data_IF_609490518978
#
_entry.id   IF_609490518978
#
_cell.length_a   1.000
_cell.length_b   1.000
_cell.length_c   1.000
_cell.angle_alpha   90.00
_cell.angle_beta   90.00
_cell.angle_gamma   90.00
#
_symmetry.space_group_name_H-M   'P 1'
#
loop_
_entity.id
_entity.type
_entity.pdbx_description
1 polymer ?
#
# COMPACT_ATOMS: atom_id res chain seq x y z
N UNK A 1 19.81 -28.39 10.96
CA UNK A 1 18.47 -28.92 10.64
C UNK A 1 17.98 -28.56 11.42
N UNK A 2 17.53 -27.30 11.27
CA UNK A 2 16.62 -26.61 12.48
C UNK A 2 15.38 -26.47 11.97
N UNK A 3 14.50 -26.88 13.65
CA UNK A 3 13.91 -27.29 13.75
C UNK A 3 12.23 -26.16 13.81
N UNK A 4 11.87 -25.74 12.55
CA UNK A 4 10.93 -25.42 12.52
C UNK A 4 8.94 -25.27 12.57
N UNK A 5 9.10 -26.40 13.83
CA UNK A 5 8.11 -26.42 14.47
C UNK A 5 7.82 -25.18 15.38
N UNK A 6 6.90 -24.26 14.46
CA UNK A 6 5.93 -23.40 15.69
C UNK A 6 4.97 -23.88 16.36
N UNK A 7 5.24 -23.36 17.64
CA UNK A 7 4.62 -24.00 18.62
C UNK A 7 3.07 -24.00 19.03
N UNK A 8 2.29 -24.70 18.44
CA UNK A 8 0.83 -24.71 19.01
C UNK A 8 0.75 -23.85 19.90
N UNK A 9 0.28 -23.23 19.84
CA UNK A 9 -0.44 -21.64 20.34
C UNK A 9 0.33 -20.15 20.22
N UNK A 10 1.62 -20.44 19.70
CA UNK A 10 1.51 -18.75 19.30
C UNK A 10 0.89 -18.06 17.52
N UNK A 11 0.39 -19.26 17.13
CA UNK A 11 -0.64 -18.51 16.19
C UNK A 11 -2.29 -17.84 16.88
N UNK A 12 -1.92 -17.48 17.93
CA UNK A 12 -3.43 -17.19 18.37
C UNK A 12 -2.78 -15.68 19.11
N UNK A 13 -1.72 -15.98 19.74
CA UNK A 13 -0.88 -14.89 20.20
C UNK A 13 -0.78 -13.70 19.17
N UNK A 14 -0.12 -14.28 17.86
CA UNK A 14 -0.02 -13.28 17.09
C UNK A 14 -0.93 -12.81 16.31
N UNK A 15 -2.05 -13.43 16.41
CA UNK A 15 -3.99 -13.26 15.53
C UNK A 15 -4.35 -12.27 16.71
N UNK A 16 -4.33 -12.43 17.95
CA UNK A 16 -4.82 -11.58 19.15
C UNK A 16 -3.70 -9.98 19.00
N UNK A 17 -2.77 -10.13 18.48
CA UNK A 17 -2.15 -8.96 18.87
C UNK A 17 -2.48 -8.03 17.54
N UNK A 18 -2.86 -8.70 16.17
CA UNK A 18 -3.26 -8.35 14.87
C UNK A 18 -4.54 -7.94 14.96
N UNK A 19 -5.30 -7.48 16.44
CA UNK A 19 -6.23 -6.80 16.19
C UNK A 19 -6.08 -5.48 16.71
N UNK A 20 -5.47 -5.53 17.97
CA UNK A 20 -4.96 -3.63 17.87
C UNK A 20 -4.82 -2.65 17.32
N UNK A 21 -5.70 -1.69 16.96
CA UNK A 21 -4.92 -0.90 16.22
C UNK A 21 -3.66 -0.15 16.68
N UNK A 22 -2.62 0.14 16.02
CA UNK A 22 -1.22 0.52 16.58
C UNK A 22 -1.53 2.18 16.80
N UNK A 23 -2.49 2.58 16.06
CA UNK A 23 -2.69 4.14 15.74
C UNK A 23 -4.40 4.28 15.91
N UNK A 24 -5.37 4.11 16.56
CA UNK A 24 -6.42 3.89 16.67
C UNK A 24 -7.05 5.73 16.39
N UNK A 25 -6.53 6.51 16.78
CA UNK A 25 -7.21 8.09 16.68
C UNK A 25 -6.65 8.39 15.20
N UNK A 26 -5.56 7.60 14.40
CA UNK A 26 -5.37 8.03 12.80
C UNK A 26 -6.06 7.37 12.07
N UNK A 27 -6.80 6.14 12.70
CA UNK A 27 -7.33 5.14 11.67
C UNK A 27 -8.67 5.99 11.70
N UNK A 28 -9.36 6.80 12.74
CA UNK A 28 -10.60 7.50 13.00
C UNK A 28 -10.35 8.37 12.44
N UNK A 29 -9.72 9.47 12.59
CA UNK A 29 -9.36 10.32 11.58
C UNK A 29 -9.67 10.14 9.97
N UNK A 30 -8.88 9.07 9.63
CA UNK A 30 -9.13 8.85 8.68
C UNK A 30 -10.00 8.50 7.86
N UNK A 31 -10.82 7.98 8.12
CA UNK A 31 -12.23 7.38 7.89
C UNK A 31 -13.72 8.65 8.14
N UNK A 32 -13.07 9.91 9.30
CA UNK A 32 -14.00 10.74 9.45
C UNK A 32 -13.58 12.03 8.55
N UNK A 33 -12.64 12.49 8.54
CA UNK A 33 -11.99 13.39 7.31
C UNK A 33 -13.25 13.23 6.20
N UNK A 34 -12.59 11.39 5.45
CA UNK A 34 -13.82 10.99 4.46
C UNK A 34 -15.07 10.94 4.10
N UNK A 35 -15.99 10.89 5.06
CA UNK A 35 -17.29 10.62 5.64
C UNK A 35 -17.69 12.15 5.92
N UNK A 36 -16.99 12.86 6.40
CA UNK A 36 -17.26 14.37 6.67
C UNK A 36 -17.86 14.95 5.14
N UNK A 37 -16.52 15.00 4.13
CA UNK A 37 -16.64 15.29 2.99
C UNK A 37 -18.05 15.07 2.19
N UNK A 38 -18.22 13.61 2.45
CA UNK A 38 -19.60 13.11 1.95
C UNK A 38 -21.10 13.57 2.05
N UNK A 39 -20.94 13.75 3.90
CA UNK A 39 -21.97 14.04 4.69
C UNK A 39 -22.29 15.42 4.40
N UNK A 40 -21.20 16.49 4.12
CA UNK A 40 -21.52 17.92 3.92
C UNK A 40 -22.12 17.88 2.31
N UNK A 41 -21.00 17.11 1.32
CA UNK A 41 -22.30 16.81 -0.29
C UNK A 41 -23.45 16.54 -0.42
N UNK A 42 -24.20 15.36 0.75
CA UNK A 42 -25.32 15.33 0.55
C UNK A 42 -25.98 16.18 1.40
N UNK A 43 -26.13 16.87 2.43
CA UNK A 43 -26.57 17.43 3.70
C UNK A 43 -26.89 18.84 2.81
N UNK A 44 -25.51 19.54 2.30
CA UNK A 44 -25.74 20.42 1.78
C UNK A 44 -26.70 20.89 0.53
N UNK A 45 -27.29 19.91 -0.16
CA UNK A 45 -27.98 19.74 -1.44
C UNK A 45 -29.60 19.86 -0.23
N UNK A 46 -29.53 19.51 1.50
CA UNK A 46 -30.67 19.91 1.63
C UNK A 46 -30.91 21.44 2.70
N UNK A 47 -29.84 21.40 3.36
CA UNK A 47 -29.76 22.58 4.49
C UNK A 47 -29.26 24.11 3.83
N UNK A 48 -28.69 23.81 2.53
CA UNK A 48 -28.51 25.68 2.17
C UNK A 48 -28.80 25.79 0.68
N UNK A 49 -29.00 26.59 0.72
CA UNK A 49 -29.78 27.54 -0.94
C UNK A 49 -28.33 27.97 -1.59
N UNK A 50 -27.42 28.12 -0.64
CA UNK A 50 -26.27 28.86 -1.38
C UNK A 50 -25.28 27.80 -1.69
N UNK A 51 -24.97 27.36 -3.10
CA UNK A 51 -24.12 26.99 -3.86
C UNK A 51 -22.92 27.19 -3.29
N UNK A 52 -22.29 28.34 -3.31
CA UNK A 52 -20.86 28.81 -3.24
C UNK A 52 -20.84 28.39 -1.66
N UNK A 53 -21.29 28.33 -0.40
CA UNK A 53 -21.06 27.62 0.62
C UNK A 53 -20.89 26.27 0.53
N UNK A 54 -21.36 26.21 0.08
CA UNK A 54 -21.38 24.22 -0.03
C UNK A 54 -20.22 23.73 -0.90
N UNK A 55 -20.15 24.59 -1.92
CA UNK A 55 -18.85 24.74 -3.13
C UNK A 55 -17.36 25.15 -1.55
N UNK A 56 -17.63 25.82 -1.31
CA UNK A 56 -16.28 26.10 -0.07
C UNK A 56 -16.16 25.23 0.58
N UNK A 57 -17.01 24.88 1.97
CA UNK A 57 -17.27 23.83 2.40
C UNK A 57 -16.35 22.35 2.22
N UNK A 58 -17.51 21.84 1.00
CA UNK A 58 -17.04 20.60 0.56
C UNK A 58 -15.40 20.38 0.25
N UNK A 59 -15.06 21.83 -0.44
CA UNK A 59 -13.71 21.95 -0.83
C UNK A 59 -12.60 22.20 0.11
N UNK A 60 -12.40 22.69 0.79
CA UNK A 60 -11.96 22.43 1.86
C UNK A 60 -11.91 21.20 3.02
N UNK A 61 -13.04 20.44 3.42
CA UNK A 61 -13.03 18.97 3.70
C UNK A 61 -12.81 18.37 2.65
N UNK A 62 -12.49 18.38 1.60
CA UNK A 62 -11.88 17.51 0.38
C UNK A 62 -9.93 17.69 0.34
N UNK A 63 -10.07 18.86 0.72
CA UNK A 63 -8.34 19.63 0.60
C UNK A 63 -7.79 18.92 2.08
N UNK A 64 -8.66 18.70 3.59
CA UNK A 64 -7.75 18.31 4.33
C UNK A 64 -7.60 16.62 4.46
N UNK A 65 -8.77 16.28 3.50
CA UNK A 65 -8.67 14.64 3.44
C UNK A 65 -7.07 14.64 2.59
N UNK A 66 -7.50 15.10 1.21
CA UNK A 66 -6.33 14.96 0.61
C UNK A 66 -5.26 14.82 1.42
N UNK A 67 -4.87 16.08 2.09
CA UNK A 67 -3.48 16.26 3.09
C UNK A 67 -3.29 15.43 4.12
N UNK A 68 -4.51 14.94 4.52
CA UNK A 68 -4.36 13.90 5.42
C UNK A 68 -3.77 12.04 5.29
N UNK A 69 -4.72 12.10 3.80
CA UNK A 69 -3.78 10.60 3.65
C UNK A 69 -2.77 11.31 2.98
N UNK A 70 -2.31 12.25 2.20
CA UNK A 70 -1.16 12.21 1.49
C UNK A 70 0.43 12.19 2.49
N UNK A 71 -0.40 12.88 3.79
CA UNK A 71 0.90 13.47 4.61
C UNK A 71 1.20 12.63 6.30
N UNK A 72 -0.20 12.35 6.77
CA UNK A 72 -0.29 11.49 7.41
C UNK A 72 -0.46 10.38 7.51
N UNK A 73 -1.99 9.52 7.07
CA UNK A 73 -1.97 8.53 6.98
C UNK A 73 -1.28 7.42 6.21
N UNK A 74 -0.82 7.72 5.09
CA UNK A 74 0.00 7.07 4.30
C UNK A 74 1.11 6.80 4.93
N UNK A 75 2.19 7.44 5.66
CA UNK A 75 3.46 7.43 6.28
C UNK A 75 2.93 6.87 7.41
N UNK A 76 1.99 6.58 8.25
CA UNK A 76 1.78 6.08 9.57
C UNK A 76 1.07 4.66 9.17
N UNK A 77 0.10 4.37 8.51
CA UNK A 77 -0.60 3.26 8.67
C UNK A 77 -0.75 2.39 7.48
N UNK A 78 0.95 2.66 6.62
CA UNK A 78 0.81 2.03 5.38
C UNK A 78 2.62 2.31 5.34
N UNK A 79 3.26 3.36 5.83
CA UNK A 79 4.88 3.47 5.42
C UNK A 79 5.20 3.66 3.96
N UNK A 80 4.24 4.27 3.09
CA UNK A 80 4.28 5.00 2.01
C UNK A 80 4.54 6.22 2.06
N UNK A 81 5.38 6.96 1.09
CA UNK A 81 5.10 8.29 0.62
C UNK A 81 5.60 8.56 -0.66
N UNK A 82 4.87 9.28 -1.09
CA UNK A 82 4.93 9.98 -2.87
C UNK A 82 4.86 11.52 -2.69
N UNK A 83 5.97 12.16 -3.70
CA UNK A 83 6.01 13.89 -3.51
C UNK A 83 6.87 13.72 -5.03
N UNK A 84 6.49 15.27 -5.68
CA UNK A 84 7.37 15.83 -6.66
C UNK A 84 8.22 16.93 -6.48
N UNK A 85 9.24 16.59 -7.19
CA UNK A 85 10.35 18.27 -7.36
C UNK A 85 10.05 18.53 -8.48
N UNK A 86 10.87 19.70 -9.21
CA UNK A 86 11.23 20.34 -10.42
C UNK A 86 12.71 20.75 -9.86
N UNK A 87 13.66 20.35 -11.30
CA UNK A 87 14.92 20.48 -10.91
C UNK A 87 15.39 21.60 -11.86
N UNK A 88 16.42 22.00 -11.67
CA UNK A 88 16.68 23.55 -12.39
C UNK A 88 16.29 23.53 -13.70
N UNK A 89 16.25 22.31 -14.32
CA UNK A 89 15.87 22.32 -15.80
C UNK A 89 14.56 22.28 -15.83
N UNK A 90 13.76 22.53 -14.83
CA UNK A 90 12.73 22.49 -14.95
C UNK A 90 11.69 21.33 -15.33
N UNK A 91 12.17 19.98 -15.66
CA UNK A 91 11.68 18.82 -15.12
C UNK A 91 10.75 18.10 -13.92
N UNK A 92 9.95 17.97 -13.96
CA UNK A 92 8.94 16.94 -12.78
C UNK A 92 9.77 15.67 -12.80
N UNK A 93 10.11 15.23 -11.31
CA UNK A 93 10.60 14.42 -11.04
C UNK A 93 9.68 13.54 -9.57
N UNK A 94 8.90 12.54 -10.21
CA UNK A 94 8.25 12.27 -9.16
C UNK A 94 9.08 10.55 -8.25
N UNK A 95 8.51 11.03 -6.93
CA UNK A 95 9.55 9.81 -6.00
C UNK A 95 8.29 9.39 -5.12
N UNK A 96 8.72 7.79 -5.28
CA UNK A 96 7.60 7.31 -4.97
C UNK A 96 8.54 6.12 -3.88
N UNK A 97 8.14 6.42 -2.59
CA UNK A 97 9.14 5.37 -1.46
C UNK A 97 7.78 4.63 -0.61
N UNK A 98 8.75 3.50 -0.07
CA UNK A 98 7.97 2.78 0.86
C UNK A 98 8.91 2.36 2.04
N UNK A 99 8.78 2.24 3.17
CA UNK A 99 9.35 1.67 3.93
C UNK A 99 9.66 0.14 3.70
N UNK A 100 11.00 -0.58 4.44
CA UNK A 100 11.60 -1.42 4.00
C UNK A 100 12.18 -2.65 5.31
N UNK A 101 12.48 -3.64 5.36
CA UNK A 101 12.90 -4.15 6.60
C UNK A 101 11.61 -4.15 7.73
N UNK A 102 12.86 -4.51 8.94
CA UNK A 102 12.14 -3.94 10.12
C UNK A 102 11.29 -2.82 10.55
N UNK A 103 11.43 -1.74 9.51
CA UNK A 103 10.47 -0.62 10.21
C UNK A 103 9.06 -1.34 9.07
N UNK A 104 8.75 -2.01 8.24
CA UNK A 104 7.62 -2.52 7.72
C UNK A 104 6.91 -3.70 8.52
N UNK A 105 7.55 -4.13 9.02
CA UNK A 105 7.27 -5.11 10.18
C UNK A 105 6.18 -3.88 11.38
N UNK A 106 6.84 -3.16 11.51
CA UNK A 106 5.71 -2.05 12.24
C UNK A 106 4.71 -1.82 11.62
N UNK A 107 4.17 -2.09 10.74
CA UNK A 107 2.72 -1.65 10.29
C UNK A 107 1.85 -2.55 10.53
N UNK A 108 0.84 -2.24 11.19
CA UNK A 108 -0.24 -3.19 11.42
C UNK A 108 -1.16 -3.64 10.39
N UNK A 109 -0.99 -4.78 10.22
CA UNK A 109 -1.77 -5.15 8.69
C UNK A 109 -3.31 -4.84 8.50
N UNK A 110 -4.09 -4.90 10.02
CA UNK A 110 -5.66 -4.02 9.75
C UNK A 110 -5.35 -2.62 9.73
N UNK A 111 -4.46 -1.85 9.92
CA UNK A 111 -4.72 -0.39 9.47
C UNK A 111 -4.37 -0.32 8.07
N UNK A 112 -3.22 -0.84 7.48
CA UNK A 112 -3.03 -1.10 6.18
C UNK A 112 -4.42 -1.63 5.43
N UNK A 113 -5.29 -2.51 5.93
CA UNK A 113 -6.46 -2.78 5.11
C UNK A 113 -7.22 -1.93 5.28
N UNK A 114 -7.46 -0.97 6.10
CA UNK A 114 -8.49 -0.20 6.12
C UNK A 114 -8.23 1.08 5.32
N UNK A 115 -7.01 1.32 5.42
CA UNK A 115 -6.17 2.40 4.46
C UNK A 115 -6.13 2.14 3.03
N UNK A 116 -6.20 0.55 2.79
CA UNK A 116 -6.19 0.32 1.14
C UNK A 116 -7.87 0.26 1.02
N UNK A 117 -8.66 0.19 1.24
CA UNK A 117 -10.31 -0.24 1.54
C UNK A 117 -11.13 1.16 0.99
N UNK A 118 -10.48 2.19 2.29
CA UNK A 118 -11.03 3.46 2.37
C UNK A 118 -10.41 4.29 0.88
N UNK A 119 -9.22 4.01 0.53
CA UNK A 119 -8.50 4.96 -0.82
C UNK A 119 -9.46 4.11 -1.66
N UNK A 120 -9.55 3.01 -1.87
CA UNK A 120 -10.32 2.48 -2.96
C UNK A 120 -11.62 2.77 -3.20
N UNK A 121 -12.38 2.50 -1.96
CA UNK A 121 -13.69 3.23 -1.96
C UNK A 121 -14.67 4.28 -2.06
N UNK A 122 -13.28 5.75 -2.08
CA UNK A 122 -13.95 6.66 -1.80
C UNK A 122 -14.21 6.98 -3.28
N UNK A 123 -13.26 7.44 -4.32
CA UNK A 123 -12.96 7.34 -5.28
C UNK A 123 -14.35 6.68 -5.97
N UNK A 124 -14.42 5.31 -5.81
CA UNK A 124 -15.37 4.62 -6.34
C UNK A 124 -17.05 4.90 -6.10
N UNK A 125 -17.92 5.93 -5.13
CA UNK A 125 -18.17 6.27 -4.28
C UNK A 125 -18.70 7.61 -5.46
N UNK A 126 -17.59 8.92 -5.25
CA UNK A 126 -17.53 9.54 -5.66
C UNK A 126 -18.18 9.51 -7.11
N UNK A 127 -17.22 8.92 -7.98
CA UNK A 127 -17.38 7.82 -9.17
C UNK A 127 -19.10 7.88 -9.85
N UNK A 128 -20.03 6.92 -8.59
CA UNK A 128 -21.33 7.21 -8.55
C UNK A 128 -22.21 8.06 -8.30
N UNK A 129 -21.88 9.09 -7.25
CA UNK A 129 -22.20 10.88 -7.72
C UNK A 129 -21.78 11.39 -8.85
N UNK A 130 -20.51 11.13 -9.64
CA UNK A 130 -20.88 11.95 -10.91
C UNK A 130 -22.00 11.29 -11.91
N UNK A 131 -21.96 10.03 -11.87
CA UNK A 131 -22.83 9.45 -13.12
C UNK A 131 -24.35 9.97 -12.37
N UNK A 132 -24.79 10.10 -11.32
CA UNK A 132 -26.33 10.79 -10.50
C UNK A 132 -26.12 11.86 -11.25
N UNK A 133 -24.83 12.80 -10.89
CA UNK A 133 -24.82 14.13 -11.12
C UNK A 133 -25.03 14.59 -12.84
N UNK A 134 -24.21 13.83 -13.55
CA UNK A 134 -24.29 13.75 -14.60
C UNK A 134 -25.67 13.51 -15.48
N UNK A 135 -25.93 12.67 -15.21
CA UNK A 135 -27.88 12.39 -15.76
C UNK A 135 -28.57 13.57 -14.86
N UNK A 136 -28.41 13.84 -13.97
CA UNK A 136 -29.00 15.30 -12.97
C UNK A 136 -28.95 16.31 -13.90
N UNK A 137 -28.15 16.62 -15.02
CA UNK A 137 -28.11 17.96 -15.37
C UNK A 137 -27.47 19.27 -14.74
N UNK A 138 -27.11 18.52 -13.59
CA UNK A 138 -26.60 19.85 -12.12
C UNK A 138 -25.39 19.85 -12.37
N UNK A 139 -24.22 20.69 -13.62
CA UNK A 139 -22.99 21.29 -13.80
C UNK A 139 -22.42 21.70 -12.36
N UNK A 140 -23.30 22.84 -11.80
CA UNK A 140 -22.43 23.32 -10.82
C UNK A 140 -22.02 22.22 -9.85
N UNK A 141 -22.31 21.23 -9.20
CA UNK A 141 -22.62 19.77 -8.19
C UNK A 141 -21.60 18.92 -9.09
N UNK A 142 -21.65 19.01 -10.13
CA UNK A 142 -20.20 17.79 -11.34
C UNK A 142 -19.18 18.61 -11.03
N UNK A 143 -19.03 19.63 -11.22
CA UNK A 143 -17.75 20.22 -10.64
C UNK A 143 -17.43 19.77 -9.67
N UNK A 144 -17.96 20.06 -8.75
CA UNK A 144 -17.52 19.40 -7.24
C UNK A 144 -17.07 18.13 -6.91
N UNK A 145 -18.22 17.49 -7.77
CA UNK A 145 -17.44 15.71 -7.68
C UNK A 145 -15.97 15.59 -8.80
N UNK A 146 -16.15 16.16 -9.72
CA UNK A 146 -14.84 16.10 -10.52
C UNK A 146 -13.51 16.31 -9.97
N UNK A 147 -13.35 17.45 -8.84
CA UNK A 147 -12.73 18.01 -7.87
C UNK A 147 -12.59 17.11 -7.15
N UNK A 148 -13.63 16.56 -5.93
CA UNK A 148 -13.46 15.49 -5.28
C UNK A 148 -12.72 13.87 -5.99
N UNK A 149 -13.31 13.30 -7.29
CA UNK A 149 -12.62 12.80 -8.18
C UNK A 149 -11.35 12.60 -7.68
N UNK A 150 -10.54 13.70 -9.02
CA UNK A 150 -9.03 14.39 -8.70
C UNK A 150 -8.50 14.06 -7.89
N UNK A 151 -8.88 14.68 -6.54
CA UNK A 151 -8.07 14.37 -5.31
C UNK A 151 -7.84 12.74 -4.87
N UNK A 152 -9.25 12.68 -4.42
CA UNK A 152 -8.70 11.11 -4.25
C UNK A 152 -7.84 10.13 -5.28
N UNK A 153 -8.11 10.17 -6.30
CA UNK A 153 -7.50 9.77 -7.62
C UNK A 153 -5.96 10.15 -7.98
N UNK A 154 -5.34 10.78 -7.82
CA UNK A 154 -4.08 11.15 -6.99
C UNK A 154 -3.51 10.61 -6.00
N UNK A 155 -4.26 11.12 -4.84
CA UNK A 155 -3.81 10.06 -3.82
C UNK A 155 -4.07 8.42 -3.97
N UNK A 156 -4.75 7.84 -4.83
CA UNK A 156 -5.21 6.04 -4.95
C UNK A 156 -3.85 5.78 -6.13
N UNK A 157 -3.26 7.05 -6.63
CA UNK A 157 -2.57 6.74 -8.17
C UNK A 157 -1.01 7.05 -7.37
N UNK A 158 -1.07 7.38 -6.51
CA UNK A 158 0.65 7.73 -5.90
C UNK A 158 0.68 6.46 -5.05
N UNK A 159 0.31 6.30 -4.21
CA UNK A 159 0.11 4.97 -3.64
C UNK A 159 -0.27 3.62 -4.39
N UNK A 160 -0.95 3.66 -5.28
CA UNK A 160 -0.13 2.67 -6.02
C UNK A 160 0.72 2.60 -6.62
N UNK A 161 1.47 3.31 -7.09
CA UNK A 161 3.12 3.85 -7.77
C UNK A 161 3.39 3.38 -6.50
N UNK A 162 3.79 3.52 -5.04
CA UNK A 162 4.90 3.48 -4.34
C UNK A 162 4.78 1.67 -3.92
N UNK A 163 3.26 1.47 -3.92
CA UNK A 163 3.37 -0.61 -3.83
C UNK A 163 3.93 -1.01 -4.81
N UNK A 164 3.13 -0.91 -6.19
CA UNK A 164 4.37 -1.77 -7.06
C UNK A 164 5.52 -1.30 -7.47
N UNK A 165 6.29 -0.04 -7.06
CA UNK A 165 7.72 -0.35 -7.17
C UNK A 165 8.58 -1.07 -5.91
N UNK A 166 7.62 -1.20 -5.12
CA UNK A 166 7.71 -2.11 -4.11
C UNK A 166 7.73 -3.81 -4.40
N UNK A 167 7.34 -4.29 -4.95
CA UNK A 167 6.76 -5.36 -5.07
C UNK A 167 8.66 -6.10 -6.50
N UNK A 168 8.63 -4.51 -7.17
CA UNK A 168 9.71 -5.29 -7.95
C UNK A 168 10.55 -5.31 -7.75
N UNK A 169 11.04 -4.80 -6.86
CA UNK A 169 12.41 -5.00 -5.70
C UNK A 169 12.08 -6.18 -4.97
N UNK A 170 11.17 -6.62 -4.35
CA UNK A 170 11.41 -8.17 -3.45
C UNK A 170 11.22 -9.10 -4.18
N UNK A 171 10.97 -8.92 -5.96
CA UNK A 171 10.81 -10.35 -6.86
C UNK A 171 12.37 -10.19 -7.22
N UNK A 172 13.03 -8.83 -7.45
CA UNK A 172 14.77 -8.94 -7.96
C UNK A 172 15.30 -9.50 -6.77
N UNK A 173 15.28 -9.37 -5.33
CA UNK A 173 15.69 -10.30 -4.12
C UNK A 173 15.60 -11.27 -4.16
N UNK A 174 14.53 -11.57 -4.21
CA UNK A 174 14.28 -13.16 -4.33
C UNK A 174 14.56 -13.85 -5.31
N UNK A 175 14.94 -13.72 -6.66
CA UNK A 175 15.79 -13.85 -7.71
C UNK A 175 17.34 -14.37 -7.61
N UNK A 176 17.65 -12.91 -6.61
CA UNK A 176 18.95 -13.23 -6.31
C UNK A 176 18.96 -14.47 -5.45
N UNK A 177 18.25 -14.26 -4.70
CA UNK A 177 18.45 -15.16 -3.58
C UNK A 177 18.51 -16.93 -4.07
N UNK A 178 16.97 -17.21 -4.70
CA UNK A 178 16.87 -18.45 -5.73
C UNK A 178 18.34 -18.55 -6.75
N UNK A 179 18.95 -17.51 -7.35
CA UNK A 179 19.81 -17.85 -7.96
C UNK A 179 21.56 -17.95 -7.19
N UNK A 180 21.91 -17.56 -6.40
CA UNK A 180 22.67 -18.05 -5.38
C UNK A 180 22.33 -19.12 -4.75
N UNK A 181 21.57 -19.66 -4.66
CA UNK A 181 21.04 -21.45 -3.57
C UNK A 181 21.03 -22.06 -4.76
N UNK A 182 20.74 -22.17 -6.31
CA UNK A 182 20.70 -22.87 -7.02
C UNK A 182 22.04 -23.23 -7.73
N UNK A 183 23.04 -21.92 -7.93
CA UNK A 183 24.63 -22.29 -7.96
C UNK A 183 25.30 -22.48 -6.96
N UNK A 184 24.64 -22.41 -6.12
CA UNK A 184 25.90 -23.25 -4.56
C UNK A 184 25.18 -24.78 -4.70
N UNK A 185 24.29 -25.18 -5.23
CA UNK A 185 23.57 -26.74 -5.37
C UNK A 185 24.61 -27.01 -6.38
N UNK A 186 24.29 -26.38 -7.61
CA UNK A 186 25.01 -26.70 -8.67
C UNK A 186 26.41 -26.86 -8.58
N UNK A 187 27.36 -26.28 -7.73
CA UNK A 187 28.65 -26.53 -7.74
C UNK A 187 29.10 -27.03 -6.67
N UNK A 188 27.89 -27.54 -5.51
CA UNK A 188 28.26 -28.65 -4.75
C UNK A 188 28.23 -30.17 -5.27
N UNK A 189 27.20 -30.35 -6.31
CA UNK A 189 27.40 -31.07 -7.33
C UNK A 189 28.68 -31.52 -8.41
N UNK A 190 29.13 -30.51 -9.07
CA UNK A 190 30.24 -30.48 -9.60
C UNK A 190 31.58 -30.73 -8.86
N UNK A 191 31.66 -30.20 -8.12
CA UNK A 191 32.87 -30.46 -7.14
C UNK A 191 32.87 -32.04 -6.18
N UNK A 192 31.73 -32.53 -6.46
CA UNK A 192 31.46 -34.29 -6.12
C UNK A 192 32.11 -34.96 -7.43
N UNK A 193 33.74 -34.90 -7.28
CA UNK A 193 34.45 -36.15 -8.18
C UNK A 193 34.08 -37.35 -8.14
N UNK A 194 34.06 -38.46 -9.03
CA UNK A 194 33.82 -39.49 -9.09
C UNK A 194 34.44 -40.61 -8.24
N UNK A 195 34.20 -41.65 -7.61
CA UNK A 195 34.91 -42.29 -6.79
C UNK A 195 35.95 -42.89 -7.52
N UNK A 196 37.37 -42.61 -6.82
CA UNK A 196 38.21 -43.32 -7.36
C UNK A 196 38.28 -44.63 -6.97
N UNK A 197 37.67 -46.15 -7.45
CA UNK A 197 38.23 -47.13 -7.31
C UNK A 197 39.17 -47.75 -7.28
N UNK A 198 40.09 -48.10 -6.06
CA UNK A 198 40.94 -48.64 -5.36
C UNK A 198 40.89 -50.67 -5.08
N UNK A 199 40.91 -50.73 -6.60
CA UNK A 199 41.15 -52.42 -6.57
C UNK A 199 42.75 -52.29 -6.22
N UNK A 200 42.77 -53.23 -5.25
CA UNK A 200 43.66 -54.10 -4.30
C UNK A 200 43.17 -55.29 -3.91
N UNK A 201 43.14 -56.30 -5.03
CA UNK A 201 42.70 -57.33 -4.28
C UNK A 201 44.49 -58.00 -4.03
N UNK A 202 44.88 -58.68 -2.78
CA UNK A 202 46.14 -59.62 -2.81
C UNK A 202 45.80 -61.35 -3.32
N UNK A 203 46.13 -61.84 -4.13
CA UNK A 203 46.71 -62.73 -4.51
C UNK A 203 47.46 -63.87 -3.94
N UNK A 204 46.18 -64.54 -2.96
CA UNK A 204 47.24 -65.81 -2.43
C UNK A 204 47.23 -66.85 -2.98
N UNK A 205 48.25 -67.17 -3.50
CA UNK A 205 48.67 -68.38 -3.61
C UNK A 205 49.18 -69.34 -2.53
N UNK A 206 49.18 -70.45 -2.37
CA UNK A 206 49.81 -71.59 -2.00
C UNK A 206 48.95 -72.88 -2.23
#
# INVERSE_FOLDING_TARGET
>A
MDDDTIAFGEEDETSQNSNKLKHPYVTMFHLAFRISAIIAYMLCGWFSNSFITSFVVVVLLLSMDFWTVKNITGRLMVGLRWWNYVDDNGKSHWVFESRKGVQQNRINTTEARIFWLALILCPLLWSVFFVVALFSLRFKWLLLVCIAIVLNGANLYGYVKCKMGNDKNISAATSDFLRKQVIQNVASMMTRSPPTGNSNEPTNVI
#
